data_IF_776622216645
#
_entry.id   IF_776622216645
#
_cell.length_a   1.000
_cell.length_b   1.000
_cell.length_c   1.000
_cell.angle_alpha   90.00
_cell.angle_beta   90.00
_cell.angle_gamma   90.00
#
_symmetry.space_group_name_H-M   'P 1'
#
loop_
_entity.id
_entity.type
_entity.pdbx_description
1 polymer ?
#
# COMPACT_ATOMS: atom_id res chain seq x y z
N UNK A 1 19.33 -23.79 21.51
CA UNK A 1 19.13 -23.20 20.44
C UNK A 1 17.97 -23.53 20.12
N UNK A 2 16.86 -22.37 19.56
CA UNK A 2 16.08 -22.92 19.17
C UNK A 2 15.73 -21.23 17.82
N UNK A 3 16.35 -22.29 16.35
CA UNK A 3 15.96 -21.76 15.37
C UNK A 3 14.42 -22.37 15.19
N UNK A 4 13.75 -20.75 15.18
CA UNK A 4 12.11 -20.85 14.55
C UNK A 4 12.28 -21.08 13.29
N UNK A 5 12.06 -21.99 12.46
CA UNK A 5 12.15 -22.11 11.34
C UNK A 5 10.28 -21.72 10.77
N UNK A 6 10.01 -20.59 11.28
CA UNK A 6 8.55 -20.03 10.60
C UNK A 6 8.87 -20.00 9.14
N UNK A 7 7.58 -20.67 8.76
CA UNK A 7 7.35 -20.73 7.25
C UNK A 7 8.02 -19.65 6.18
N UNK A 8 8.56 -20.29 6.01
CA UNK A 8 9.59 -19.96 4.70
C UNK A 8 8.66 -19.06 3.73
N UNK A 9 8.09 -17.62 3.95
CA UNK A 9 7.51 -16.83 3.09
C UNK A 9 8.85 -16.57 2.25
N UNK A 10 8.92 -16.68 1.37
CA UNK A 10 9.92 -16.59 -0.02
C UNK A 10 9.63 -14.83 -0.40
N UNK A 11 10.45 -14.39 0.12
CA UNK A 11 10.68 -12.54 -0.29
C UNK A 11 11.18 -13.11 -1.63
N UNK A 12 11.02 -11.75 -2.21
CA UNK A 12 9.40 -11.07 -2.54
C UNK A 12 8.99 -11.49 -2.64
N UNK A 13 7.42 -11.13 -2.07
CA UNK A 13 6.14 -11.60 -2.75
C UNK A 13 5.64 -10.45 -3.59
N UNK A 14 4.59 -10.30 -4.45
CA UNK A 14 3.72 -9.22 -4.81
C UNK A 14 2.38 -8.77 -3.98
N UNK A 15 2.16 -8.20 -2.76
CA UNK A 15 1.30 -7.95 -2.39
C UNK A 15 0.30 -6.91 -3.00
N UNK A 16 -0.99 -7.12 -3.08
CA UNK A 16 -2.21 -5.93 -3.54
C UNK A 16 -2.35 -5.23 -2.37
N UNK A 17 -1.97 -4.01 -2.22
CA UNK A 17 -2.07 -3.21 -0.88
C UNK A 17 -3.48 -2.64 -1.51
N UNK A 18 -4.89 -2.67 -0.75
CA UNK A 18 -5.94 -1.68 -1.60
C UNK A 18 -6.09 -0.83 -0.84
N UNK A 19 -6.00 0.81 -0.82
CA UNK A 19 -6.05 1.85 0.19
C UNK A 19 -7.80 2.53 -0.38
N UNK A 20 -8.55 2.97 0.61
CA UNK A 20 -9.55 3.71 0.69
C UNK A 20 -9.72 4.50 1.11
N UNK A 21 -9.61 5.68 0.70
CA UNK A 21 -9.50 7.22 1.03
C UNK A 21 -10.50 8.07 0.82
N UNK A 22 -10.68 9.46 1.18
CA UNK A 22 -11.07 10.38 1.14
C UNK A 22 -11.62 10.86 -0.39
N UNK A 23 -12.70 11.21 -1.50
CA UNK A 23 -12.53 11.44 -2.66
C UNK A 23 -11.84 12.37 -3.29
N UNK A 24 -10.60 12.61 -2.02
CA UNK A 24 -9.67 14.06 -2.66
C UNK A 24 -8.79 13.50 -3.83
N UNK A 25 -8.64 14.75 -4.72
CA UNK A 25 -7.62 14.44 -5.83
C UNK A 25 -6.16 14.65 -4.95
N UNK A 26 -5.44 13.57 -5.49
CA UNK A 26 -3.81 13.80 -4.65
C UNK A 26 -3.73 12.72 -3.38
N UNK A 27 -5.49 11.30 -3.72
CA UNK A 27 -4.35 10.62 -2.56
C UNK A 27 -3.82 9.60 -3.77
N UNK A 28 -4.06 9.31 -4.69
CA UNK A 28 -3.27 8.41 -5.36
C UNK A 28 -1.91 8.81 -5.24
N UNK A 29 -1.56 10.30 -5.64
CA UNK A 29 0.02 10.98 -5.71
C UNK A 29 0.78 10.36 -4.12
N UNK A 30 0.03 10.89 -2.86
CA UNK A 30 -0.29 10.55 -1.70
C UNK A 30 0.60 9.05 -1.60
N UNK A 31 0.08 8.20 -1.75
CA UNK A 31 0.24 6.59 -1.50
C UNK A 31 1.31 6.25 -2.54
N UNK A 32 1.37 6.77 -3.74
CA UNK A 32 2.60 6.76 -4.47
C UNK A 32 3.61 7.35 -3.97
N UNK A 33 3.92 8.28 -3.45
CA UNK A 33 4.72 8.76 -3.06
C UNK A 33 5.78 8.00 -1.66
N UNK A 34 4.51 8.01 -0.93
CA UNK A 34 5.31 7.22 0.54
C UNK A 34 5.04 5.94 0.42
N UNK A 35 4.78 5.34 -0.84
CA UNK A 35 5.26 3.73 -1.31
C UNK A 35 5.94 3.78 -2.42
N UNK A 36 6.85 4.64 -2.96
CA UNK A 36 7.67 4.50 -3.90
C UNK A 36 8.81 4.67 -2.62
N UNK A 37 9.00 5.41 -1.72
CA UNK A 37 9.96 5.83 -0.56
C UNK A 37 10.48 4.02 0.03
N UNK A 38 9.36 3.54 -0.06
CA UNK A 38 9.36 1.56 -0.23
C UNK A 38 10.04 0.72 -0.92
N UNK A 39 9.28 1.07 -2.05
CA UNK A 39 9.67 0.19 -3.35
C UNK A 39 9.61 0.87 -4.53
N UNK A 40 10.89 0.81 -5.01
CA UNK A 40 11.32 1.55 -6.23
C UNK A 40 10.83 1.07 -7.17
N UNK A 41 10.28 -0.34 -7.53
CA UNK A 41 9.52 -1.19 -8.28
C UNK A 41 7.98 -0.49 -8.58
N UNK A 42 7.45 -0.23 -7.53
CA UNK A 42 6.36 0.72 -7.49
C UNK A 42 6.03 2.68 -8.39
N UNK A 43 5.65 2.27 -9.15
CA UNK A 43 5.33 3.04 -10.65
C UNK A 43 3.60 3.31 -10.69
N UNK A 44 3.23 4.46 -11.31
CA UNK A 44 2.18 5.02 -11.09
C UNK A 44 1.25 4.12 -12.55
N UNK A 45 2.48 3.11 -13.22
CA UNK A 45 1.46 1.88 -14.18
C UNK A 45 0.69 0.74 -12.74
N UNK A 46 1.41 0.00 -11.65
CA UNK A 46 1.19 -0.34 -10.48
C UNK A 46 0.31 -0.05 -10.24
N UNK A 47 -0.03 1.31 -9.88
CA UNK A 47 -1.32 2.07 -9.65
C UNK A 47 -2.80 2.17 -9.92
N UNK A 48 -3.70 1.80 -9.85
CA UNK A 48 -5.15 1.45 -10.22
C UNK A 48 -5.83 2.16 -9.25
N UNK A 49 -6.02 3.49 -9.44
CA UNK A 49 -6.86 4.41 -8.98
C UNK A 49 -8.42 4.15 -9.84
N UNK A 50 -9.39 4.18 -8.57
CA UNK A 50 -10.78 3.88 -9.00
C UNK A 50 -12.14 4.64 -8.07
N UNK A 51 -12.55 6.14 -8.92
CA UNK A 51 -13.36 6.93 -8.02
C UNK A 51 -14.53 5.73 -7.89
N UNK A 52 -15.10 5.66 -6.69
CA UNK A 52 -16.42 5.53 -6.37
C UNK A 52 -17.72 6.42 -7.05
N UNK A 53 -18.22 5.78 -7.65
CA UNK A 53 -19.73 6.83 -8.46
C UNK A 53 -20.21 7.76 -7.72
N UNK A 54 -20.17 7.61 -6.23
CA UNK A 54 -20.95 8.96 -5.55
C UNK A 54 -19.89 10.28 -5.26
N UNK A 55 -18.78 9.89 -6.00
CA UNK A 55 -17.42 10.46 -5.71
C UNK A 55 -16.50 10.60 -4.22
N UNK A 56 -17.65 11.05 -3.24
CA UNK A 56 -17.01 10.87 -1.75
C UNK A 56 -15.59 9.94 -1.62
N UNK A 57 -15.54 8.92 -2.25
CA UNK A 57 -14.80 7.59 -1.71
C UNK A 57 -13.76 7.63 -3.22
N UNK A 58 -12.58 7.00 -2.73
CA UNK A 58 -11.29 6.57 -3.86
C UNK A 58 -10.78 5.32 -3.41
N UNK A 59 -10.83 4.32 -4.02
CA UNK A 59 -10.02 3.07 -3.85
C UNK A 59 -8.87 3.22 -5.08
N UNK A 60 -8.00 3.02 -4.09
CA UNK A 60 -6.48 3.12 -4.89
C UNK A 60 -5.72 1.18 -4.54
N UNK A 61 -5.52 0.88 -5.46
CA UNK A 61 -5.20 -0.40 -5.37
C UNK A 61 -3.63 -0.75 -5.86
N UNK A 62 -2.63 -0.86 -5.22
CA UNK A 62 -1.12 -0.38 -5.19
C UNK A 62 -0.64 -2.04 -5.12
N UNK A 63 0.26 -3.04 -6.36
CA UNK A 63 1.00 -4.00 -6.30
C UNK A 63 1.95 -3.23 -5.27
N UNK A 64 2.25 -3.47 -4.50
CA UNK A 64 3.59 -3.19 -3.31
C UNK A 64 4.49 -5.09 -3.85
N UNK A 65 5.79 -5.26 -4.05
CA UNK A 65 6.43 -5.74 -3.34
C UNK A 65 6.74 -6.13 -1.64
N UNK A 66 6.36 -6.81 -1.80
CA UNK A 66 6.79 -7.12 -0.12
C UNK A 66 8.21 -7.59 0.27
N UNK A 67 9.02 -7.32 0.49
CA UNK A 67 10.40 -7.90 0.53
C UNK A 67 10.62 -8.44 2.34
N UNK A 68 9.33 -7.78 3.14
CA UNK A 68 9.29 -8.24 4.67
C UNK A 68 8.32 -7.91 5.29
N UNK A 69 7.66 -8.34 6.31
CA UNK A 69 6.87 -8.23 6.95
C UNK A 69 6.56 -6.56 7.85
N UNK A 70 8.28 -6.18 8.40
CA UNK A 70 8.38 -4.63 8.29
C UNK A 70 8.18 -3.99 7.62
N UNK A 71 8.62 -3.79 6.34
CA UNK A 71 8.24 -3.08 5.38
C UNK A 71 6.42 -2.67 4.65
N UNK A 72 6.06 -3.85 4.72
CA UNK A 72 4.53 -3.70 4.85
C UNK A 72 3.83 -3.17 6.05
N UNK A 73 4.95 -3.27 7.38
CA UNK A 73 3.83 -2.73 8.00
C UNK A 73 4.21 -1.11 8.59
N UNK A 74 5.61 -0.51 7.90
CA UNK A 74 6.09 0.77 8.07
C UNK A 74 4.66 1.53 6.86
N UNK A 75 4.96 0.62 5.90
CA UNK A 75 3.76 1.52 5.01
C UNK A 75 2.19 1.43 5.36
N UNK A 76 2.06 0.49 5.47
CA UNK A 76 0.56 0.19 6.37
C UNK A 76 0.71 1.62 7.44
N UNK A 77 1.60 1.92 8.27
CA UNK A 77 1.53 2.69 9.45
C UNK A 77 1.46 3.91 8.95
N UNK A 78 2.76 4.61 7.96
CA UNK A 78 2.87 5.62 7.00
C UNK A 78 1.61 6.22 6.55
N UNK A 79 0.65 5.08 5.39
CA UNK A 79 -0.57 5.75 4.88
C UNK A 79 -1.75 5.73 6.02
N UNK A 80 -1.85 4.96 6.79
CA UNK A 80 -2.77 4.95 8.04
C UNK A 80 -2.48 6.12 9.30
N UNK A 81 -1.69 6.88 9.01
CA UNK A 81 -1.19 8.13 9.43
C UNK A 81 -2.10 8.89 9.11
N UNK A 82 -2.34 9.34 7.76
CA UNK A 82 -3.11 9.98 6.76
C UNK A 82 -4.32 10.52 7.15
N UNK A 83 -4.59 11.42 7.45
CA UNK A 83 -6.13 11.59 7.38
C UNK A 83 -7.18 11.34 6.58
N UNK A 84 -6.72 11.56 5.10
CA UNK A 84 -7.12 11.16 4.11
C UNK A 84 -7.40 9.98 3.97
N UNK A 85 -7.05 9.01 4.47
CA UNK A 85 -6.82 7.18 4.35
C UNK A 85 -7.72 6.55 5.71
N UNK A 86 -9.24 6.37 5.40
CA UNK A 86 -10.39 5.42 5.44
C UNK A 86 -9.52 4.43 6.00
N UNK A 87 -9.45 3.33 4.88
CA UNK A 87 -9.21 1.88 5.29
C UNK A 87 -8.10 1.39 4.19
N UNK A 88 -7.30 0.45 4.74
CA UNK A 88 -6.48 -0.38 4.24
C UNK A 88 -6.41 -1.84 4.18
N UNK A 89 -6.20 -2.68 2.99
CA UNK A 89 -6.80 -4.15 2.98
C UNK A 89 -5.21 -4.62 2.15
#
# INVERSE_FOLDING_TARGET
MRVNDGPKITFPCDYPIKVIGDGVVGLSDLVLNIASEYDDTLTADKLSERQSREGNYRSITIRFRATGEDQLALLFSALKKQDVIRMVL
#
